data_IF_174295685665
#
_entry.id   IF_174295685665
#
_cell.length_a   1.000
_cell.length_b   1.000
_cell.length_c   1.000
_cell.angle_alpha   90.00
_cell.angle_beta   90.00
_cell.angle_gamma   90.00
#
_symmetry.space_group_name_H-M   'P 1'
#
loop_
_entity.id
_entity.type
_entity.pdbx_description
1 polymer ?
#
# COMPACT_ATOMS: atom_id res chain seq x y z
N UNK A 1 6.06 5.25 -19.60
CA UNK A 1 5.65 6.48 -19.38
C UNK A 1 6.71 7.55 -18.64
N UNK A 2 6.35 8.86 -18.96
CA UNK A 2 7.68 9.87 -18.27
C UNK A 2 7.50 9.76 -16.68
N UNK A 3 8.55 10.51 -16.41
CA UNK A 3 9.02 10.44 -14.94
C UNK A 3 7.55 10.91 -14.20
N UNK A 4 7.43 12.31 -15.02
CA UNK A 4 6.29 12.96 -14.15
C UNK A 4 4.63 12.37 -13.85
N UNK A 5 4.33 11.35 -15.56
CA UNK A 5 3.43 10.72 -15.01
C UNK A 5 3.62 9.80 -14.13
N UNK A 6 4.35 9.42 -14.14
CA UNK A 6 4.23 8.10 -12.84
C UNK A 6 4.65 8.52 -11.19
N UNK A 7 5.55 9.58 -11.36
CA UNK A 7 5.10 10.62 -9.99
C UNK A 7 3.80 11.10 -9.80
N UNK A 8 2.68 11.53 -11.11
CA UNK A 8 1.30 11.89 -10.80
C UNK A 8 0.54 10.32 -10.30
N UNK A 9 0.34 9.53 -10.91
CA UNK A 9 0.01 8.32 -10.84
C UNK A 9 0.19 7.61 -9.37
N UNK A 10 1.24 7.63 -8.53
CA UNK A 10 1.79 7.87 -7.60
C UNK A 10 0.86 8.26 -6.40
N UNK A 11 1.44 9.87 -6.59
CA UNK A 11 0.13 10.74 -5.93
C UNK A 11 -1.05 10.64 -5.72
N UNK A 12 -1.37 10.28 -6.86
CA UNK A 12 -2.86 10.35 -7.30
C UNK A 12 -3.64 8.86 -6.38
N UNK A 13 -2.50 7.99 -6.54
CA UNK A 13 -2.85 6.53 -5.63
C UNK A 13 -2.96 7.05 -4.49
N UNK A 14 -1.82 7.33 -3.61
CA UNK A 14 -2.04 7.94 -2.49
C UNK A 14 -2.85 8.61 -1.60
N UNK A 15 -3.40 10.13 -2.59
CA UNK A 15 -4.71 10.83 -2.15
C UNK A 15 -5.90 10.81 -2.33
N UNK A 16 -5.83 9.76 -3.19
CA UNK A 16 -7.27 8.64 -3.24
C UNK A 16 -7.57 7.91 -2.38
N UNK A 17 -6.56 7.63 -1.70
CA UNK A 17 -6.95 6.43 -0.57
C UNK A 17 -7.43 7.05 0.23
N UNK A 18 -6.41 8.65 1.20
CA UNK A 18 -7.00 9.39 1.95
C UNK A 18 -8.86 9.29 1.87
N UNK A 19 -9.15 9.34 0.72
CA UNK A 19 -10.70 10.45 0.49
C UNK A 19 -11.68 8.87 1.11
N UNK A 20 -10.85 8.19 0.99
CA UNK A 20 -11.62 6.70 0.79
C UNK A 20 -11.89 6.46 2.54
N UNK A 21 -13.25 5.63 2.65
CA UNK A 21 -13.17 4.74 4.13
C UNK A 21 -12.69 3.92 4.47
N UNK A 22 -11.56 3.79 5.40
CA UNK A 22 -10.77 2.88 5.64
C UNK A 22 -10.98 2.67 7.49
N UNK A 23 -11.75 2.10 7.75
CA UNK A 23 -12.13 1.75 9.52
C UNK A 23 -10.50 1.40 10.04
N UNK A 24 -10.23 2.12 10.90
CA UNK A 24 -8.93 2.04 11.46
C UNK A 24 -7.81 2.63 11.29
N UNK A 25 -7.74 2.96 10.04
CA UNK A 25 -6.74 3.64 9.49
C UNK A 25 -6.94 5.31 9.05
N UNK A 26 -5.84 6.33 8.66
CA UNK A 26 -5.98 7.69 8.79
C UNK A 26 -7.01 8.12 7.27
N UNK A 27 -8.24 8.75 7.43
CA UNK A 27 -8.53 9.05 6.44
C UNK A 27 -9.19 10.45 6.58
N UNK A 28 -10.14 11.33 6.00
CA UNK A 28 -10.85 12.60 5.28
C UNK A 28 -11.30 12.83 6.89
N UNK A 29 -12.67 11.47 6.63
CA UNK A 29 -13.22 12.03 8.47
C UNK A 29 -12.68 11.74 9.66
N UNK A 30 -11.17 11.59 9.61
CA UNK A 30 -10.97 11.24 11.16
C UNK A 30 -9.48 11.21 11.61
N UNK A 31 -8.73 11.31 12.23
CA UNK A 31 -6.90 11.49 12.29
C UNK A 31 -6.92 10.22 12.37
N UNK A 32 -5.76 9.74 13.12
CA UNK A 32 -5.61 8.27 13.71
C UNK A 32 -3.88 8.07 14.04
N UNK A 33 -3.39 7.45 15.04
CA UNK A 33 -2.48 6.70 15.82
C UNK A 33 -1.24 7.90 15.91
N UNK A 34 -1.53 9.44 15.95
CA UNK A 34 -0.63 10.22 16.45
C UNK A 34 -0.76 11.04 14.63
N UNK A 35 -1.30 10.43 13.89
CA UNK A 35 -1.12 11.53 12.62
C UNK A 35 -2.09 11.75 12.06
N UNK A 36 -1.94 12.66 11.25
CA UNK A 36 -2.97 13.63 10.61
C UNK A 36 -2.92 13.43 9.18
N UNK A 37 -4.38 13.91 8.40
CA UNK A 37 -4.42 13.36 7.04
C UNK A 37 -2.90 14.50 6.51
N UNK A 38 -2.68 15.40 7.00
CA UNK A 38 -1.86 16.45 6.22
C UNK A 38 -0.05 15.52 6.12
N UNK A 39 0.22 15.18 7.12
CA UNK A 39 1.30 14.11 7.44
C UNK A 39 1.50 13.01 5.77
N UNK A 40 0.39 13.00 6.12
CA UNK A 40 0.05 11.58 4.42
C UNK A 40 -0.19 12.51 3.29
N UNK A 41 -0.76 13.60 3.05
CA UNK A 41 -0.19 14.18 2.19
C UNK A 41 0.93 14.85 1.94
N UNK A 42 2.01 15.76 2.36
CA UNK A 42 2.99 15.88 2.46
C UNK A 42 4.04 14.97 2.00
N UNK A 43 4.14 13.35 2.87
CA UNK A 43 4.93 12.43 2.19
C UNK A 43 4.38 12.04 0.95
N UNK A 44 3.28 12.14 0.29
CA UNK A 44 2.95 11.58 -0.95
C UNK A 44 3.53 12.52 -1.78
N UNK A 45 3.50 14.26 -1.88
CA UNK A 45 4.24 15.14 -2.45
C UNK A 45 5.72 14.81 -1.96
N UNK A 46 6.02 15.41 -1.00
CA UNK A 46 7.66 14.57 -1.01
C UNK A 46 8.40 13.62 -1.70
N UNK A 47 7.96 12.34 -1.78
CA UNK A 47 8.00 11.26 -2.29
C UNK A 47 7.64 11.33 -3.24
N UNK A 48 6.65 11.74 -4.01
CA UNK A 48 6.06 11.14 -5.66
C UNK A 48 7.55 11.93 -6.87
N UNK A 49 8.08 12.61 -6.92
CA UNK A 49 9.10 13.01 -8.03
C UNK A 49 10.20 12.14 -6.98
N UNK A 50 10.97 12.18 -6.02
CA UNK A 50 11.49 11.60 -5.77
C UNK A 50 11.55 9.59 -6.22
N UNK A 51 10.51 9.22 -5.72
CA UNK A 51 10.34 7.53 -6.11
C UNK A 51 10.21 7.68 -7.50
N UNK A 52 10.19 8.54 -8.59
CA UNK A 52 10.35 8.23 -10.05
C UNK A 52 10.99 8.99 -10.58
N UNK A 53 12.42 9.01 -10.11
CA UNK A 53 13.03 9.53 -10.75
C UNK A 53 13.82 8.34 -11.49
N UNK A 54 14.26 8.57 -12.97
CA UNK A 54 14.87 7.76 -14.16
C UNK A 54 16.57 7.34 -13.42
N UNK A 55 17.07 6.61 -13.81
CA UNK A 55 18.15 5.49 -13.67
C UNK A 55 18.53 5.68 -11.71
N UNK A 56 17.17 5.25 -11.14
CA UNK A 56 17.85 4.66 -10.06
C UNK A 56 17.57 3.62 -9.65
N UNK A 57 18.06 2.81 -9.25
CA UNK A 57 18.07 1.17 -9.08
C UNK A 57 16.59 1.18 -7.90
N UNK A 58 16.19 0.09 -7.67
CA UNK A 58 14.74 -0.06 -6.67
C UNK A 58 15.43 0.24 -5.07
N UNK A 59 16.40 -0.02 -4.99
CA UNK A 59 16.94 0.42 -3.59
C UNK A 59 16.87 1.67 -3.10
N UNK A 60 18.05 2.55 -3.79
CA UNK A 60 17.87 3.45 -3.97
C UNK A 60 16.64 4.55 -4.15
N UNK A 61 16.12 3.85 -4.67
CA UNK A 61 14.52 4.80 -5.27
C UNK A 61 13.69 4.33 -3.53
N UNK A 62 13.66 3.16 -3.32
CA UNK A 62 13.23 3.35 -1.81
C UNK A 62 13.69 4.46 -0.64
N UNK A 63 15.26 4.21 -0.90
CA UNK A 63 15.69 5.00 0.21
C UNK A 63 15.78 6.30 0.09
N UNK A 64 15.68 6.70 -1.20
CA UNK A 64 15.33 8.65 -1.25
C UNK A 64 14.19 8.97 -1.30
N UNK A 65 12.97 7.90 -1.20
CA UNK A 65 11.79 8.62 -1.10
C UNK A 65 11.16 8.69 0.02
N UNK A 66 11.87 7.47 1.17
CA UNK A 66 11.66 7.62 2.80
C UNK A 66 12.32 8.38 3.38
N UNK A 67 13.47 9.01 2.61
CA UNK A 67 14.19 10.04 3.15
C UNK A 67 13.67 11.23 3.03
N UNK A 68 13.53 11.64 1.95
CA UNK A 68 12.53 12.98 1.39
C UNK A 68 11.12 12.51 2.54
N UNK A 69 10.56 12.23 2.55
CA UNK A 69 9.27 11.85 3.76
C UNK A 69 9.91 12.48 4.97
N UNK A 70 10.95 11.40 5.35
CA UNK A 70 11.25 11.93 6.62
C UNK A 70 12.05 13.34 6.73
N UNK A 71 12.39 13.93 5.99
CA UNK A 71 12.72 15.43 5.86
C UNK A 71 11.30 16.63 6.16
N UNK A 72 10.44 15.75 5.08
CA UNK A 72 9.35 16.46 5.00
C UNK A 72 8.15 16.80 6.63
N UNK A 73 8.01 15.48 7.61
CA UNK A 73 6.85 15.24 8.09
C UNK A 73 7.67 14.41 9.83
N UNK A 74 8.88 13.89 9.82
CA UNK A 74 9.13 12.91 10.49
C UNK A 74 8.64 11.60 11.37
N UNK A 75 7.79 11.49 10.25
CA UNK A 75 7.19 9.99 10.93
C UNK A 75 6.57 9.28 10.04
N UNK A 76 6.54 7.90 9.69
CA UNK A 76 6.18 7.24 9.46
C UNK A 76 5.17 6.89 8.49
N UNK A 77 4.74 7.79 7.62
CA UNK A 77 3.81 7.47 7.09
C UNK A 77 3.29 6.62 4.96
N UNK A 78 4.42 6.49 4.96
CA UNK A 78 4.35 6.10 3.91
C UNK A 78 5.34 4.49 3.24
N UNK A 79 5.91 4.01 4.25
CA UNK A 79 7.12 3.01 4.00
C UNK A 79 6.54 2.06 3.18
N UNK A 80 5.48 1.67 3.90
CA UNK A 80 4.98 0.46 3.27
C UNK A 80 4.53 0.78 1.85
N UNK A 81 3.52 1.68 1.46
CA UNK A 81 3.48 1.93 -0.03
C UNK A 81 4.47 2.47 -0.68
N UNK A 82 5.72 2.92 -0.05
CA UNK A 82 7.11 2.81 -1.20
C UNK A 82 7.39 1.69 -1.25
N UNK A 83 7.63 0.70 -0.57
CA UNK A 83 8.09 -0.39 -0.34
C UNK A 83 7.68 -1.95 -1.51
N UNK A 84 6.34 -1.11 -1.88
CA UNK A 84 5.40 -1.80 -2.97
C UNK A 84 5.15 -1.07 -4.39
N UNK A 85 5.06 0.08 -4.25
CA UNK A 85 5.36 0.98 -5.20
C UNK A 85 6.35 0.98 -6.18
N UNK A 86 7.61 1.15 -5.80
CA UNK A 86 9.18 1.39 -6.08
C UNK A 86 9.05 0.41 -7.13
N UNK A 87 9.28 -1.41 -6.73
CA UNK A 87 9.31 -1.83 -8.01
C UNK A 87 8.52 -1.88 -9.44
N UNK A 88 7.19 -1.68 -9.09
CA UNK A 88 5.84 -0.88 -9.57
C UNK A 88 6.90 0.16 -10.98
N UNK A 89 6.70 1.20 -10.20
CA UNK A 89 7.96 2.06 -10.80
C UNK A 89 8.55 2.02 -11.89
N UNK A 90 10.01 1.01 -10.57
CA UNK A 90 11.00 0.74 -12.13
C UNK A 90 10.18 -0.25 -13.20
N UNK A 91 9.42 -0.60 -13.15
CA UNK A 91 8.78 -1.93 -14.41
C UNK A 91 8.24 -0.44 -15.58
N UNK A 92 7.56 0.41 -14.69
CA UNK A 92 6.88 1.55 -15.78
C UNK A 92 7.54 2.37 -16.33
N UNK A 93 8.67 3.02 -15.72
CA UNK A 93 10.13 3.18 -16.19
C UNK A 93 10.80 2.10 -17.44
N UNK A 94 10.84 1.43 -17.42
CA UNK A 94 11.57 0.18 -18.28
C UNK A 94 10.56 0.35 -19.40
N UNK A 95 9.08 0.06 -19.15
CA UNK A 95 8.35 0.31 -20.38
C UNK A 95 7.75 1.44 -21.22
N UNK A 96 8.88 2.63 -20.87
CA UNK A 96 8.70 4.13 -21.69
C UNK A 96 8.83 3.48 -23.12
N UNK A 97 7.39 4.10 -23.37
CA UNK A 97 7.53 4.28 -25.18
C UNK A 97 6.62 2.72 -25.79
N UNK A 98 6.39 1.73 -24.76
CA UNK A 98 4.89 0.55 -24.85
C UNK A 98 4.25 1.12 -25.28
N UNK A 99 3.56 0.55 -26.77
CA UNK A 99 2.47 0.80 -27.58
C UNK A 99 1.24 0.21 -26.82
N UNK A 100 1.49 -0.74 -26.21
CA UNK A 100 0.34 -1.73 -25.59
C UNK A 100 0.08 -2.16 -24.39
N UNK A 101 0.75 -0.93 -23.57
CA UNK A 101 0.96 -1.00 -21.78
C UNK A 101 -0.52 -0.89 -21.33
N UNK A 102 -0.54 -1.86 -20.10
CA UNK A 102 -1.55 -2.52 -20.08
C UNK A 102 -0.99 -3.56 -18.38
N UNK A 103 -1.90 -4.22 -17.62
CA UNK A 103 -1.86 -4.67 -16.54
C UNK A 103 -0.66 -6.13 -16.78
N UNK A 104 -1.31 -7.02 -18.00
CA UNK A 104 -0.20 -7.69 -18.07
C UNK A 104 1.53 -7.35 -19.10
N UNK A 105 1.41 -6.35 -19.47
CA UNK A 105 2.57 -5.86 -19.56
C UNK A 105 3.27 -5.63 -18.62
N UNK A 106 2.56 -4.76 -17.86
CA UNK A 106 3.29 -4.14 -16.18
C UNK A 106 3.60 -4.98 -15.21
N UNK A 107 2.83 -6.34 -15.16
CA UNK A 107 3.07 -7.34 -14.49
C UNK A 107 4.38 -8.33 -14.83
N UNK A 108 4.11 -8.61 -16.25
CA UNK A 108 5.68 -9.26 -17.04
C UNK A 108 6.79 -8.11 -16.79
N UNK A 109 6.78 -7.28 -16.98
CA UNK A 109 8.04 -5.99 -16.33
C UNK A 109 8.08 -6.17 -15.09
N UNK A 110 7.26 -6.12 -13.87
CA UNK A 110 7.91 -6.34 -12.62
C UNK A 110 8.18 -7.64 -12.03
N UNK A 111 7.64 -8.98 -12.41
CA UNK A 111 8.17 -10.26 -12.13
C UNK A 111 9.84 -9.66 -13.22
N UNK A 112 10.22 -9.23 -13.82
CA UNK A 112 11.62 -9.35 -14.49
C UNK A 112 12.31 -8.42 -13.82
N UNK A 113 11.64 -7.35 -13.30
CA UNK A 113 12.63 -6.21 -11.66
C UNK A 113 13.00 -7.44 -10.68
N UNK A 114 11.78 -7.83 -10.48
CA UNK A 114 12.01 -8.57 -8.89
C UNK A 114 12.95 -9.69 -9.39
N UNK A 115 13.23 -10.47 -10.24
CA UNK A 115 14.01 -11.51 -10.35
C UNK A 115 15.38 -10.48 -10.46
N UNK A 116 15.82 -9.30 -10.73
CA UNK A 116 17.10 -9.14 -10.78
C UNK A 116 17.23 -7.69 -10.01
N UNK A 117 16.40 -8.01 -8.49
CA UNK A 117 16.66 -7.33 -7.12
C UNK A 117 18.10 -8.24 -6.94
N UNK A 118 18.99 -6.71 -6.69
CA UNK A 118 20.55 -6.79 -6.18
C UNK A 118 20.39 -7.13 -4.08
N UNK A 119 21.66 -7.32 -4.05
CA UNK A 119 22.32 -6.77 -2.66
C UNK A 119 22.10 -5.74 -2.60
N UNK A 120 22.81 -4.81 -3.14
CA UNK A 120 22.42 -2.97 -3.01
C UNK A 120 21.18 -2.75 -2.85
N UNK A 121 20.45 -2.97 -3.71
CA UNK A 121 18.87 -3.00 -3.87
C UNK A 121 17.87 -3.52 -2.24
N UNK A 122 18.83 -4.33 -1.59
CA UNK A 122 18.71 -4.84 -0.33
C UNK A 122 19.58 -3.84 1.07
N UNK A 123 20.66 -3.15 1.10
CA UNK A 123 21.25 -2.86 1.96
C UNK A 123 20.26 -1.22 1.86
N UNK A 124 19.75 -0.36 0.39
CA UNK A 124 19.65 0.84 0.46
C UNK A 124 18.29 0.10 0.89
N UNK A 125 17.35 -0.24 0.79
CA UNK A 125 15.81 -0.83 1.36
C UNK A 125 15.98 -1.06 2.96
N UNK A 126 16.87 -1.80 3.64
CA UNK A 126 17.23 -2.00 4.95
C UNK A 126 17.74 -0.64 5.68
N UNK A 127 18.19 0.07 5.10
CA UNK A 127 18.64 1.88 5.47
C UNK A 127 17.73 2.53 5.28
N UNK A 128 16.40 2.30 4.42
CA UNK A 128 14.84 2.97 4.80
C UNK A 128 14.32 2.40 5.38
N UNK A 129 14.35 1.05 5.52
CA UNK A 129 13.48 0.62 7.15
C UNK A 129 13.86 1.12 8.12
N UNK A 130 15.11 0.99 8.72
CA UNK A 130 15.73 1.45 9.93
C UNK A 130 15.44 3.07 9.77
N UNK A 131 15.87 4.02 8.96
CA UNK A 131 15.46 5.56 8.56
C UNK A 131 13.82 5.60 9.30
N UNK A 132 12.96 5.16 8.04
CA UNK A 132 11.67 4.95 9.01
C UNK A 132 10.81 4.27 10.37
N UNK A 133 11.73 3.90 10.94
CA UNK A 133 11.84 3.22 12.13
C UNK A 133 10.31 2.97 12.35
N UNK A 134 9.79 1.61 11.71
CA UNK A 134 8.29 1.59 11.87
C UNK A 134 8.04 0.39 12.95
N UNK A 135 7.27 0.16 13.72
CA UNK A 135 6.37 -0.20 14.86
C UNK A 135 6.53 -1.82 14.49
N UNK A 136 7.42 -2.49 15.69
CA UNK A 136 7.25 -3.85 16.03
C UNK A 136 8.39 -4.63 15.03
N UNK A 137 9.27 -3.73 14.45
CA UNK A 137 10.81 -4.20 13.71
C UNK A 137 11.13 -5.23 14.50
N UNK A 138 11.09 -5.37 16.02
CA UNK A 138 11.28 -6.77 17.07
C UNK A 138 12.52 -7.22 16.29
N UNK A 139 13.41 -8.53 17.26
CA UNK A 139 14.20 -9.13 16.50
C UNK A 139 14.21 -10.06 15.53
N UNK A 140 14.35 -10.24 14.47
CA UNK A 140 14.17 -10.68 13.94
C UNK A 140 15.17 -12.05 13.46
N UNK A 141 14.76 -13.48 13.16
CA UNK A 141 15.58 -14.73 13.42
C UNK A 141 17.15 -14.62 12.32
N UNK A 142 16.58 -14.27 11.01
CA UNK A 142 17.23 -13.92 9.96
C UNK A 142 17.19 -12.86 9.36
N UNK A 143 18.48 -12.64 9.26
CA UNK A 143 18.85 -11.18 8.50
C UNK A 143 18.25 -9.88 9.15
N UNK A 144 18.83 -9.31 10.44
CA UNK A 144 18.98 -7.76 10.75
C UNK A 144 18.61 -6.42 10.03
N UNK A 145 17.97 -6.14 9.59
CA UNK A 145 17.63 -5.06 9.03
C UNK A 145 18.97 -4.28 9.49
N UNK A 146 19.17 -4.03 10.78
CA UNK A 146 20.28 -3.68 11.22
C UNK A 146 21.81 -3.87 10.75
N UNK A 147 21.69 -4.55 10.57
CA UNK A 147 22.92 -5.49 10.33
C UNK A 147 23.30 -4.88 8.21
N UNK A 148 24.28 -5.09 7.60
CA UNK A 148 24.56 -4.82 6.32
C UNK A 148 24.05 -6.16 5.51
N UNK A 149 23.29 -6.13 4.64
CA UNK A 149 22.38 -6.94 4.39
C UNK A 149 23.26 -7.92 3.40
N UNK A 150 23.59 -9.07 2.73
CA UNK A 150 24.74 -10.01 2.29
C UNK A 150 24.05 -10.85 1.24
N UNK A 151 22.50 -10.50 0.73
CA UNK A 151 21.60 -11.03 0.47
C UNK A 151 20.65 -10.28 -0.82
N UNK A 152 20.19 -10.94 -1.85
CA UNK A 152 19.57 -9.74 -2.59
C UNK A 152 18.13 -9.25 -1.67
N UNK A 153 17.61 -8.15 -2.45
CA UNK A 153 16.22 -7.78 -2.00
C UNK A 153 15.31 -8.53 -2.35
N UNK A 154 15.31 -9.21 -2.98
CA UNK A 154 14.03 -10.62 -2.77
C UNK A 154 14.22 -11.65 -1.59
N UNK A 155 15.57 -12.06 -1.62
CA UNK A 155 15.58 -12.89 -0.34
C UNK A 155 15.70 -12.41 0.65
N UNK A 156 16.18 -11.09 0.91
CA UNK A 156 15.27 -10.83 2.03
C UNK A 156 13.85 -10.42 2.47
N UNK A 157 13.34 -9.67 1.35
CA UNK A 157 11.72 -10.02 1.58
C UNK A 157 11.04 -11.54 1.59
N UNK A 158 11.43 -12.56 0.87
CA UNK A 158 11.58 -13.98 1.44
C UNK A 158 11.27 -15.06 3.08
N UNK A 159 12.83 -14.22 3.93
CA UNK A 159 12.96 -14.14 4.63
C UNK A 159 12.04 -13.61 5.88
N UNK A 160 11.09 -12.24 5.38
CA UNK A 160 10.15 -11.98 6.13
C UNK A 160 8.38 -12.18 5.65
N UNK A 161 8.37 -12.85 4.48
CA UNK A 161 7.20 -13.22 4.12
C UNK A 161 6.17 -13.71 4.86
N UNK A 162 6.51 -14.99 6.07
CA UNK A 162 5.56 -14.94 6.90
C UNK A 162 5.20 -14.06 7.84
N UNK A 163 5.54 -13.04 7.69
CA UNK A 163 5.24 -12.08 9.12
C UNK A 163 5.32 -10.46 8.45
N UNK A 164 5.89 -10.07 7.28
CA UNK A 164 5.09 -9.06 6.82
C UNK A 164 4.26 -8.82 5.30
N UNK A 165 2.89 -8.82 5.41
CA UNK A 165 2.47 -9.11 3.91
C UNK A 165 3.16 -8.27 2.62
N UNK A 166 3.32 -6.90 2.82
CA UNK A 166 4.30 -6.06 2.06
C UNK A 166 5.98 -7.52 1.10
N UNK A 167 6.27 -7.61 2.33
CA UNK A 167 7.27 -9.00 1.94
C UNK A 167 7.07 -9.76 1.22
N UNK A 168 5.67 -10.35 1.69
CA UNK A 168 4.93 -11.36 0.73
C UNK A 168 4.47 -10.84 -0.88
N UNK A 169 4.24 -9.84 -1.11
CA UNK A 169 4.35 -9.16 -2.20
C UNK A 169 5.16 -9.56 -3.09
N UNK A 170 6.32 -9.64 -2.80
CA UNK A 170 7.60 -9.50 -3.65
C UNK A 170 8.14 -11.07 -3.91
N UNK A 171 7.90 -12.39 -3.17
CA UNK A 171 7.72 -13.10 -3.46
C UNK A 171 6.73 -14.15 -4.06
N UNK A 172 5.76 -13.20 -3.89
CA UNK A 172 4.77 -14.01 -4.94
C UNK A 172 3.68 -12.59 -6.13
N UNK A 173 4.66 -12.24 -6.63
CA UNK A 173 4.68 -11.57 -7.77
C UNK A 173 3.39 -10.66 -8.03
N UNK A 174 3.51 -10.23 -6.63
CA UNK A 174 2.47 -8.94 -6.51
C UNK A 174 0.79 -9.37 -6.49
N UNK A 175 0.49 -10.60 -6.21
CA UNK A 175 -0.34 -11.67 -6.68
C UNK A 175 -1.58 -10.76 -6.13
N UNK A 176 -1.98 -10.52 -4.66
CA UNK A 176 -2.76 -10.01 -4.11
C UNK A 176 -3.21 -8.29 -5.09
N UNK A 177 -2.25 -7.72 -5.23
CA UNK A 177 -2.76 -6.74 -6.23
C UNK A 177 -3.14 -7.07 -7.57
N UNK A 178 -2.76 -7.96 -7.88
CA UNK A 178 -3.49 -7.78 -9.36
C UNK A 178 -4.25 -9.19 -9.69
N UNK A 179 -4.55 -9.85 -8.79
CA UNK A 179 -5.38 -11.02 -8.65
C UNK A 179 -6.64 -10.82 -7.70
N UNK A 180 -6.64 -9.85 -6.62
CA UNK A 180 -7.50 -9.65 -5.83
C UNK A 180 -7.61 -7.53 -5.54
N UNK A 181 -6.88 -7.40 -5.42
CA UNK A 181 -7.06 -5.54 -5.77
C UNK A 181 -7.42 -5.32 -6.88
N UNK A 182 -6.91 -5.56 -8.23
CA UNK A 182 -7.69 -4.66 -9.31
C UNK A 182 -9.04 -5.18 -9.98
N UNK A 183 -9.22 -6.77 -9.58
CA UNK A 183 -10.72 -6.91 -10.05
C UNK A 183 -11.73 -6.35 -9.10
N UNK A 184 -11.39 -6.15 -7.63
CA UNK A 184 -11.98 -5.65 -6.96
C UNK A 184 -12.57 -4.13 -6.80
N UNK A 185 -11.61 -3.09 -7.11
CA UNK A 185 -11.52 -2.07 -7.71
C UNK A 185 -12.61 -2.03 -8.92
N UNK A 186 -12.10 -2.62 -10.16
CA UNK A 186 -13.28 -2.52 -11.25
C UNK A 186 -14.45 -2.83 -10.87
N UNK A 187 -14.93 -4.17 -10.26
CA UNK A 187 -16.43 -4.58 -9.60
C UNK A 187 -16.63 -3.75 -9.01
N UNK A 188 -16.01 -2.89 -7.73
CA UNK A 188 -16.44 -1.31 -7.16
C UNK A 188 -16.86 -0.66 -8.08
N UNK A 189 -16.00 -0.10 -9.27
CA UNK A 189 -16.50 0.82 -10.10
C UNK A 189 -17.62 1.00 -10.71
N UNK A 190 -17.46 -0.76 -11.15
CA UNK A 190 -18.98 -0.72 -12.20
C UNK A 190 -20.12 -0.77 -11.29
N UNK A 191 -20.22 -1.78 -10.04
CA UNK A 191 -21.34 -1.71 -9.50
C UNK A 191 -22.05 -0.72 -8.90
N UNK A 192 -21.37 0.37 -8.45
CA UNK A 192 -21.62 1.98 -8.14
C UNK A 192 -21.83 2.84 -9.05
N UNK A 193 -21.25 2.52 -10.19
CA UNK A 193 -20.99 3.90 -11.45
C UNK A 193 -22.30 4.70 -11.34
N UNK A 194 -23.66 4.43 -11.04
CA UNK A 194 -24.57 5.13 -11.09
C UNK A 194 -24.62 5.72 -9.73
N UNK A 195 -23.68 5.84 -8.85
CA UNK A 195 -23.76 6.45 -7.66
C UNK A 195 -22.67 7.57 -7.69
N UNK A 196 -22.79 8.67 -8.36
CA UNK A 196 -22.09 9.91 -8.27
C UNK A 196 -22.34 11.23 -7.64
N UNK A 197 -22.50 10.36 -6.43
CA UNK A 197 -22.39 12.17 -5.38
C UNK A 197 -21.53 12.97 -5.37
N UNK A 198 -21.14 13.83 -6.36
CA UNK A 198 -19.80 14.57 -5.96
C UNK A 198 -18.49 13.81 -6.42
N UNK A 199 -18.81 12.49 -7.08
CA UNK A 199 -17.35 11.67 -7.45
C UNK A 199 -16.78 10.94 -6.20
N UNK A 200 -17.74 10.66 -5.77
CA UNK A 200 -17.47 9.47 -4.50
C UNK A 200 -17.79 7.89 -5.20
N UNK A 201 -18.33 7.81 -5.99
CA UNK A 201 -18.23 6.84 -6.47
C UNK A 201 -16.72 5.79 -6.44
N UNK A 202 -15.71 6.80 -6.53
CA UNK A 202 -14.10 6.27 -6.69
C UNK A 202 -13.60 5.90 -5.31
N UNK A 203 -14.35 6.89 -4.39
CA UNK A 203 -13.86 6.62 -2.71
C UNK A 203 -14.28 5.34 -2.25
N UNK A 204 -15.52 5.16 -3.11
CA UNK A 204 -16.49 3.30 -2.24
C UNK A 204 -16.31 2.60 -2.83
N UNK A 205 -15.59 2.71 -4.43
CA UNK A 205 -14.35 1.13 -4.90
C UNK A 205 -13.11 1.06 -3.86
N UNK A 206 -12.54 2.24 -3.52
CA UNK A 206 -10.99 2.14 -2.73
C UNK A 206 -11.82 1.18 -1.08
N UNK A 207 -12.91 1.99 -0.65
CA UNK A 207 -13.31 1.44 0.32
C UNK A 207 -13.23 -0.19 0.20
N UNK A 208 -13.84 -0.53 -0.96
CA UNK A 208 -14.01 -2.14 -1.25
C UNK A 208 -13.14 -2.82 -1.37
N UNK A 209 -11.71 -2.24 -2.04
CA UNK A 209 -10.67 -2.51 -1.81
C UNK A 209 -10.24 -2.97 -0.68
N UNK A 210 -9.73 -1.78 0.32
CA UNK A 210 -9.63 -1.99 1.77
C UNK A 210 -10.24 -2.88 2.34
N UNK A 211 -11.47 -2.94 2.68
CA UNK A 211 -12.19 -4.12 3.42
C UNK A 211 -11.82 -5.62 2.96
N UNK A 212 -12.16 -5.89 1.39
CA UNK A 212 -11.51 -6.80 0.52
C UNK A 212 -10.15 -7.39 1.13
N UNK A 213 -8.55 -6.72 1.21
CA UNK A 213 -7.86 -6.64 2.09
C UNK A 213 -7.44 -7.48 3.32
N UNK A 214 -8.76 -6.37 4.06
CA UNK A 214 -8.24 -6.72 5.67
C UNK A 214 -9.55 -7.66 6.00
N UNK A 215 -10.85 -8.08 4.89
CA UNK A 215 -11.81 -9.47 4.94
C UNK A 215 -10.63 -11.03 4.92
N UNK A 216 -9.59 -10.82 4.00
CA UNK A 216 -8.70 -12.01 3.34
C UNK A 216 -7.83 -12.51 4.41
N UNK A 217 -7.22 -11.93 5.11
CA UNK A 217 -6.05 -12.13 5.80
C UNK A 217 -5.98 -11.54 6.86
N UNK A 218 -5.52 -11.89 8.31
CA UNK A 218 -4.77 -10.86 9.06
C UNK A 218 -4.03 -9.89 8.70
N UNK A 219 -4.12 -8.79 9.20
CA UNK A 219 -3.32 -7.44 8.82
C UNK A 219 -2.56 -7.47 9.62
N UNK A 220 -0.87 -7.30 8.57
CA UNK A 220 0.62 -7.66 9.60
C UNK A 220 0.79 -6.39 10.50
N UNK A 221 0.65 -5.44 10.03
CA UNK A 221 0.74 -4.01 10.78
C UNK A 221 0.51 -4.12 12.53
N UNK A 222 -1.45 -4.95 12.52
CA UNK A 222 -2.22 -4.86 13.59
C UNK A 222 -1.13 -6.06 13.93
N UNK A 223 -0.67 -7.14 13.26
CA UNK A 223 -0.47 -8.53 13.78
C UNK A 223 0.98 -8.39 14.86
N UNK A 224 1.70 -7.55 13.89
CA UNK A 224 3.04 -6.71 14.74
C UNK A 224 3.11 -6.16 15.88
N UNK A 225 1.86 -4.94 15.90
CA UNK A 225 1.67 -4.58 17.19
C UNK A 225 0.87 -5.11 18.20
N UNK A 226 -0.20 -5.84 18.29
CA UNK A 226 -0.96 -6.60 18.93
C UNK A 226 -1.10 -8.07 18.95
N UNK A 227 -0.40 -8.48 17.95
CA UNK A 227 -0.57 -9.98 18.23
C UNK A 227 -1.63 -10.48 16.99
N UNK A 228 -1.05 -11.93 16.22
CA UNK A 228 -1.93 -12.30 15.63
C UNK A 228 -3.54 -12.68 15.43
N UNK A 229 -3.86 -13.20 16.96
CA UNK A 229 -4.92 -13.33 17.58
C UNK A 229 -6.36 -12.26 17.44
N UNK A 230 -5.85 -10.93 17.86
CA UNK A 230 -6.29 -9.49 17.17
C UNK A 230 -6.32 -8.81 15.96
N UNK A 231 -5.25 -9.51 15.07
CA UNK A 231 -5.70 -9.26 13.77
C UNK A 231 -6.05 -9.99 13.04
N UNK A 232 -6.86 -11.53 13.73
CA UNK A 232 -7.71 -12.28 13.56
C UNK A 232 -9.09 -12.00 13.35
N UNK A 233 -9.00 -11.30 14.64
CA UNK A 233 -10.67 -10.65 15.29
C UNK A 233 -10.92 -10.26 14.28
N UNK A 234 -9.82 -8.70 14.16
CA UNK A 234 -10.64 -7.41 12.80
C UNK A 234 -10.59 -7.78 11.73
N UNK A 235 -9.76 -9.12 11.03
CA UNK A 235 -10.51 -10.24 10.01
C UNK A 235 -11.94 -10.48 9.46
N UNK A 236 -12.13 -11.29 11.14
CA UNK A 236 -13.27 -12.14 10.91
C UNK A 236 -14.38 -10.45 10.82
N UNK A 237 -14.50 -9.37 11.71
CA UNK A 237 -14.93 -8.50 11.92
C UNK A 237 -15.20 -7.75 10.27
N UNK A 238 -13.69 -7.44 10.08
CA UNK A 238 -14.05 -7.07 8.51
C UNK A 238 -14.83 -8.23 7.16
N UNK A 239 -14.46 -9.04 7.51
CA UNK A 239 -15.29 -10.00 6.21
C UNK A 239 -16.93 -9.80 6.82
N UNK A 240 -17.46 -9.53 7.75
CA UNK A 240 -18.59 -9.56 7.73
C UNK A 240 -19.11 -7.68 7.13
N UNK A 241 -18.69 -7.09 7.34
CA UNK A 241 -19.22 -5.86 6.91
C UNK A 241 -18.59 -5.70 5.12
N UNK A 242 -17.40 -6.08 4.73
CA UNK A 242 -17.14 -6.22 3.27
C UNK A 242 -18.72 -6.90 2.68
N UNK A 243 -18.59 -7.93 3.31
CA UNK A 243 -20.14 -8.74 3.01
C UNK A 243 -21.47 -7.97 2.96
N UNK A 244 -21.75 -7.28 3.85
CA UNK A 244 -22.63 -6.88 4.12
C UNK A 244 -22.71 -5.06 3.27
N UNK A 245 -21.32 -4.47 3.18
CA UNK A 245 -20.74 -3.39 1.78
C UNK A 245 -21.27 -3.61 0.48
N UNK A 246 -21.16 -5.38 0.10
CA UNK A 246 -21.42 -5.66 -1.65
C UNK A 246 -22.71 -6.01 -1.59
N UNK A 247 -23.70 -5.89 -0.51
CA UNK A 247 -25.18 -6.36 -1.02
C UNK A 247 -25.93 -4.91 -0.97
N UNK A 248 -25.31 -4.03 -0.58
CA UNK A 248 -25.74 -2.42 -0.60
C UNK A 248 -25.89 -2.17 -1.78
N UNK A 249 -26.82 -1.84 -2.72
CA UNK A 249 -26.84 -1.20 -3.80
C UNK A 249 -26.24 0.64 -3.88
N UNK A 250 -26.55 0.74 -2.39
CA UNK A 250 -26.12 2.37 -2.20
C UNK A 250 -24.72 2.40 -1.09
N UNK A 251 -23.34 2.39 -1.36
CA UNK A 251 -22.59 2.16 -0.60
C UNK A 251 -22.40 3.06 0.96
N UNK A 252 -23.16 4.38 0.43
CA UNK A 252 -23.42 5.30 1.23
C UNK A 252 -24.09 4.90 2.74
N UNK A 253 -25.09 3.97 2.22
CA UNK A 253 -26.01 3.82 3.83
C UNK A 253 -25.37 3.00 4.76
N UNK A 254 -24.03 2.31 4.04
CA UNK A 254 -23.08 1.40 5.23
C UNK A 254 -22.22 2.74 5.84
N UNK A 255 -22.04 3.97 5.51
CA UNK A 255 -21.38 4.70 6.19
C UNK A 255 -21.33 5.21 7.89
N UNK A 256 -22.22 5.12 8.42
CA UNK A 256 -22.83 5.33 9.64
C UNK A 256 -21.95 3.88 10.34
N UNK A 257 -22.06 2.76 9.94
CA UNK A 257 -21.43 1.20 10.64
C UNK A 257 -20.23 1.64 10.56
N UNK A 258 -19.53 2.01 9.44
CA UNK A 258 -18.17 1.67 9.10
C UNK A 258 -17.30 3.06 9.81
N UNK A 259 -17.90 4.28 10.04
CA UNK A 259 -17.47 5.07 10.93
C UNK A 259 -17.84 4.84 12.42
N UNK A 260 -19.02 4.48 13.19
CA UNK A 260 -18.41 3.53 14.05
C UNK A 260 -17.63 2.54 14.29
N UNK A 261 -17.61 1.25 13.50
CA UNK A 261 -16.03 0.37 13.83
C UNK A 261 -15.15 1.32 13.33
N UNK A 262 -15.10 2.39 12.44
CA UNK A 262 -13.46 2.78 12.30
C UNK A 262 -12.88 3.65 13.81
N UNK A 263 -14.02 4.00 14.41
CA UNK A 263 -14.23 4.56 15.76
C UNK A 263 -13.99 3.44 16.80
N UNK A 264 -14.24 2.88 17.00
CA UNK A 264 -13.79 1.15 17.69
C UNK A 264 -12.68 1.08 17.38
N UNK A 265 -12.18 0.99 16.90
CA UNK A 265 -10.65 0.59 15.70
C UNK A 265 -9.82 1.06 16.83
N UNK A 266 -10.04 2.29 16.22
CA UNK A 266 -9.10 3.56 16.89
C UNK A 266 -8.85 3.89 18.50
N UNK A 267 -9.91 3.57 18.96
CA UNK A 267 -9.78 3.37 20.68
C UNK A 267 -9.24 2.79 21.17
N UNK A 268 -9.24 1.52 20.42
CA UNK A 268 -8.35 0.64 20.94
C UNK A 268 -7.15 0.74 20.19
N UNK A 269 -6.31 1.62 19.79
CA UNK A 269 -5.28 1.68 19.01
C UNK A 269 -4.46 0.85 17.47
N UNK A 270 -5.87 -0.39 17.05
CA UNK A 270 -5.92 -0.97 15.95
C UNK A 270 -5.70 -0.01 14.99
N UNK A 271 -4.52 -0.37 13.82
CA UNK A 271 -4.45 0.22 13.18
C UNK A 271 -4.18 -1.17 11.34
N UNK A 272 -5.28 -1.06 10.23
CA UNK A 272 -4.51 -1.87 9.72
C UNK A 272 -4.18 -1.14 8.43
N UNK A 273 -2.66 -0.60 8.69
CA UNK A 273 -1.73 -0.19 7.98
C UNK A 273 -1.54 -0.94 6.74
N UNK A 274 -1.14 -2.52 6.91
CA UNK A 274 -0.91 -3.12 5.56
C UNK A 274 -1.56 -3.29 4.46
N UNK A 275 -3.29 -3.21 4.68
CA UNK A 275 -4.42 -3.14 4.08
C UNK A 275 -4.59 -2.11 3.19
N UNK A 276 -3.97 -0.92 3.85
CA UNK A 276 -4.36 0.88 3.34
C UNK A 276 -2.76 0.41 2.35
N UNK A 277 -1.56 -0.02 2.78
CA UNK A 277 -0.65 -0.04 1.70
C UNK A 277 -1.25 -0.86 0.93
N UNK A 278 -1.66 -1.84 0.55
CA UNK A 278 -2.23 -2.74 -0.75
C UNK A 278 -3.28 -2.23 -1.56
N UNK A 279 -4.06 -1.25 -0.91
CA UNK A 279 -5.14 -0.47 -1.22
C UNK A 279 -4.42 0.71 -2.40
N UNK A 280 -3.35 1.60 -1.86
CA UNK A 280 -2.26 2.29 -3.07
C UNK A 280 -1.77 1.55 -3.98
N UNK A 281 -1.13 0.27 -3.08
CA UNK A 281 -0.02 -0.02 -4.51
C UNK A 281 -1.68 -0.53 -5.45
N UNK A 282 -2.91 -1.16 -5.60
CA UNK A 282 -3.81 -1.25 -6.37
C UNK A 282 -4.26 0.00 -7.18
N UNK A 283 -4.24 0.66 -6.78
CA UNK A 283 -4.63 2.40 -7.47
C UNK A 283 -3.49 3.15 -7.99
N UNK A 284 -1.95 2.18 -7.66
CA UNK A 284 -0.96 2.35 -8.50
C UNK A 284 -1.10 2.03 -9.84
N UNK A 285 -1.33 0.57 -10.01
CA UNK A 285 -1.29 -0.13 -11.39
C UNK A 285 -2.35 0.43 -11.52
N UNK A 286 -3.54 1.15 -11.65
CA UNK A 286 -4.76 1.09 -12.20
C UNK A 286 -4.48 2.60 -12.88
N UNK A 287 -3.90 3.78 -12.06
CA UNK A 287 -3.59 4.94 -12.57
C UNK A 287 -2.78 4.81 -13.76
N UNK A 288 -1.20 3.50 -13.48
CA UNK A 288 -0.54 3.64 -14.84
C UNK A 288 -1.09 3.22 -15.82
N UNK A 289 -1.73 2.24 -15.58
CA UNK A 289 -2.63 2.09 -16.80
C UNK A 289 -3.68 2.12 -17.60
N UNK A 290 -4.19 3.42 -17.03
CA UNK A 290 -5.33 3.84 -17.29
C UNK A 290 -5.28 5.76 -17.56
#
# INVERSE_FOLDING_TARGET
>A
MTPEKIANAYKLACMAELEALKPGNVHIFSDGHGMQISDFMLSAEASALVIAQPNLAVGERILSAVQATQEAVGLNTNLGIILLCAPMIQAALRLKGEVNFNHEALLAALQDVLHHLSVTDAEDASSAIVLANPAGLGDVSQYDVHAQPQVTLMSLMQAAENHDRIAWQYSHNFSDIFDVGIPRFQDGLQRWQHFNNKGQNLAWAITAVYLGFLARQPDTHIARKHGHTIATEVMMQAKLREASFWQSENPKLQQSELLAWDTALKDQKLNPGTSADLTVATLMVHNLTN
#
